data_IF_789033605632
#
_entry.id   IF_789033605632
#
_cell.length_a   1.000
_cell.length_b   1.000
_cell.length_c   1.000
_cell.angle_alpha   90.00
_cell.angle_beta   90.00
_cell.angle_gamma   90.00
#
_symmetry.space_group_name_H-M   'P 1'
#
loop_
_entity.id
_entity.type
_entity.pdbx_description
1 polymer ?
#
# COMPACT_ATOMS: atom_id res chain seq x y z
N UNK A 1 -31.37 -8.21 -5.80
CA UNK A 1 -30.91 -9.40 -6.10
C UNK A 1 -29.49 -9.87 -4.99
N UNK A 2 -29.42 -10.65 -4.46
CA UNK A 2 -28.42 -10.94 -3.40
C UNK A 2 -27.83 -12.29 -4.45
N UNK A 3 -26.84 -12.58 -4.93
CA UNK A 3 -26.35 -13.53 -5.55
C UNK A 3 -25.02 -13.61 -6.11
N UNK A 4 -24.19 -12.92 -5.49
CA UNK A 4 -22.21 -13.47 -5.45
C UNK A 4 -22.12 -12.58 -4.14
N UNK A 5 -20.92 -13.98 -2.93
CA UNK A 5 -20.35 -14.10 -2.15
C UNK A 5 -19.18 -12.58 -2.87
N UNK A 6 -19.36 -11.67 -3.07
CA UNK A 6 -18.63 -10.84 -3.09
C UNK A 6 -17.69 -10.58 -1.84
N UNK A 7 -16.70 -11.84 -1.53
CA UNK A 7 -16.13 -11.36 -0.13
C UNK A 7 -15.32 -10.18 -0.21
N UNK A 8 -15.74 -9.46 0.12
CA UNK A 8 -14.49 -7.98 0.73
C UNK A 8 -12.94 -8.24 0.47
N UNK A 9 -12.72 -8.89 1.10
CA UNK A 9 -11.04 -9.50 1.73
C UNK A 9 -11.02 -10.08 0.30
N UNK A 10 -11.25 -10.85 0.00
CA UNK A 10 -11.00 -11.84 -0.90
C UNK A 10 -10.50 -11.28 -2.43
N UNK A 11 -11.29 -9.99 -3.12
CA UNK A 11 -10.37 -8.82 -3.81
C UNK A 11 -9.55 -8.17 -3.73
N UNK A 12 -9.87 -7.31 -2.30
CA UNK A 12 -8.71 -6.61 -1.80
C UNK A 12 -7.73 -7.38 -1.62
N UNK A 13 -7.46 -8.83 -1.02
CA UNK A 13 -6.47 -9.37 -1.09
C UNK A 13 -5.92 -9.11 -2.32
N UNK A 14 -6.61 -9.80 -3.38
CA UNK A 14 -5.86 -9.99 -4.72
C UNK A 14 -4.73 -8.74 -5.30
N UNK A 15 -5.60 -7.48 -5.06
CA UNK A 15 -5.57 -6.12 -5.31
C UNK A 15 -4.29 -5.76 -4.50
N UNK A 16 -4.61 -6.10 -3.22
CA UNK A 16 -3.03 -5.96 -2.16
C UNK A 16 -2.01 -7.18 -2.68
N UNK A 17 -1.88 -8.24 -3.62
CA UNK A 17 -0.97 -9.12 -3.83
C UNK A 17 -0.43 -8.36 -5.17
N UNK A 18 -0.89 -7.60 -5.93
CA UNK A 18 -0.63 -7.31 -6.94
C UNK A 18 0.41 -5.70 -6.39
N UNK A 19 -0.05 -5.30 -5.34
CA UNK A 19 0.11 -3.77 -5.28
C UNK A 19 1.89 -4.50 -4.16
N UNK A 20 1.90 -5.61 -3.76
CA UNK A 20 3.25 -6.03 -3.26
C UNK A 20 3.95 -6.44 -4.26
N UNK A 21 3.52 -7.13 -5.09
CA UNK A 21 4.51 -7.55 -6.44
C UNK A 21 4.53 -6.22 -6.86
N UNK A 22 4.35 -5.28 -7.26
CA UNK A 22 4.92 -3.84 -7.51
C UNK A 22 5.75 -3.50 -6.86
N UNK A 23 5.85 -3.34 -5.71
CA UNK A 23 6.74 -2.90 -4.70
C UNK A 23 8.05 -4.14 -4.30
N UNK A 24 7.78 -5.32 -4.40
CA UNK A 24 8.90 -5.92 -4.49
C UNK A 24 9.56 -5.81 -5.88
N UNK A 25 9.24 -5.72 -6.86
CA UNK A 25 10.05 -5.76 -8.61
C UNK A 25 10.39 -3.71 -8.53
N UNK A 26 10.11 -3.51 -7.24
CA UNK A 26 10.24 -1.58 -7.41
C UNK A 26 10.05 -1.08 -8.41
N UNK A 27 8.96 -1.15 -9.05
CA UNK A 27 7.87 -0.49 -9.71
C UNK A 27 7.83 1.00 -9.28
N UNK A 28 7.90 1.82 -10.65
CA UNK A 28 7.74 3.19 -10.10
C UNK A 28 6.54 3.31 -10.07
N UNK A 29 5.69 4.29 -9.08
CA UNK A 29 4.85 4.51 -8.79
C UNK A 29 4.35 6.15 -9.45
N UNK A 30 2.95 6.28 -10.09
CA UNK A 30 2.80 7.89 -10.15
C UNK A 30 2.45 8.39 -8.31
N UNK A 31 3.14 9.63 -8.27
CA UNK A 31 2.59 10.32 -6.67
C UNK A 31 0.94 10.11 -5.97
N UNK A 32 -0.19 9.60 -6.77
CA UNK A 32 -1.16 9.37 -6.21
C UNK A 32 -1.22 8.22 -5.95
N UNK A 33 -0.40 6.93 -6.45
CA UNK A 33 -0.33 5.27 -6.36
C UNK A 33 0.75 5.38 -4.88
N UNK A 34 2.27 6.19 -4.74
CA UNK A 34 2.86 6.25 -3.54
C UNK A 34 2.22 7.02 -2.54
N UNK A 35 1.38 8.28 -2.54
CA UNK A 35 0.47 8.75 -1.75
C UNK A 35 -0.56 7.82 -0.93
N UNK A 36 -1.47 6.76 -1.71
CA UNK A 36 -2.06 6.03 -2.00
C UNK A 36 -1.83 4.47 -1.12
N UNK A 37 -0.67 4.06 -1.47
CA UNK A 37 0.44 2.94 -0.78
C UNK A 37 0.80 3.57 0.30
N UNK A 38 1.54 4.45 0.97
CA UNK A 38 1.51 4.72 2.12
C UNK A 38 0.45 4.93 3.19
N UNK A 39 -0.90 5.70 2.74
CA UNK A 39 -1.86 5.81 3.48
C UNK A 39 -2.36 4.46 3.69
N UNK A 40 -2.17 3.70 2.93
CA UNK A 40 -2.85 2.01 3.01
C UNK A 40 -2.03 1.34 4.30
N UNK A 41 -0.20 0.94 4.03
CA UNK A 41 0.32 0.91 4.95
C UNK A 41 0.29 1.48 6.01
N UNK A 42 0.09 2.53 6.54
CA UNK A 42 0.36 3.06 7.92
C UNK A 42 -1.26 2.90 8.53
N UNK A 43 -2.37 2.85 7.79
CA UNK A 43 -3.47 2.62 8.54
C UNK A 43 -3.80 1.17 8.98
N UNK A 44 -2.91 0.20 8.08
CA UNK A 44 -2.98 -1.27 8.49
C UNK A 44 -2.15 -1.76 9.47
N UNK A 45 -0.96 -1.01 9.64
CA UNK A 45 0.08 -1.85 10.30
C UNK A 45 -0.23 -0.94 11.60
N UNK A 46 -0.85 0.17 11.31
CA UNK A 46 -1.57 1.07 12.94
C UNK A 46 -2.42 0.14 13.83
N UNK A 47 -3.37 -0.43 12.82
CA UNK A 47 -4.53 -1.17 13.33
C UNK A 47 -3.94 -2.91 14.12
N UNK A 48 -2.63 -3.09 13.36
CA UNK A 48 -2.16 -4.07 13.87
C UNK A 48 -1.18 -3.99 15.20
N UNK A 49 -0.89 -2.65 15.39
CA UNK A 49 -0.41 -2.30 16.71
C UNK A 49 -1.97 -2.06 17.59
N UNK A 50 -2.59 -1.61 16.98
CA UNK A 50 -4.11 -1.46 18.10
C UNK A 50 -4.93 -2.78 18.79
N UNK A 51 -3.88 -4.23 17.59
CA UNK A 51 -5.00 -5.14 17.85
C UNK A 51 -3.46 -6.10 18.74
N UNK A 52 -2.84 -5.64 18.81
CA UNK A 52 -1.23 -6.25 19.50
C UNK A 52 -1.06 -7.22 18.70
N UNK A 53 -1.09 -6.99 17.00
CA UNK A 53 -0.82 -8.42 16.58
C UNK A 53 0.87 -8.01 16.03
N UNK A 54 1.33 -6.83 16.52
CA UNK A 54 2.26 -6.02 16.25
C UNK A 54 2.70 -5.32 17.09
N UNK A 55 3.89 -5.36 17.71
CA UNK A 55 4.55 -4.42 18.52
C UNK A 55 4.62 -2.94 17.87
N UNK A 56 4.76 -2.70 17.06
CA UNK A 56 5.30 -1.33 16.28
C UNK A 56 5.59 -1.49 14.94
N UNK A 57 5.44 -0.56 14.51
CA UNK A 57 5.79 -0.46 12.46
C UNK A 57 6.81 1.22 12.62
N UNK A 58 7.95 1.15 12.27
CA UNK A 58 9.09 2.03 11.91
C UNK A 58 7.92 2.89 10.77
N UNK A 59 7.06 4.24 11.14
CA UNK A 59 6.43 4.83 9.65
C UNK A 59 7.35 5.74 9.05
N UNK A 60 8.68 5.83 9.27
CA UNK A 60 9.64 6.69 8.44
C UNK A 60 10.02 5.98 7.50
N UNK A 61 10.25 4.39 7.69
CA UNK A 61 10.62 3.79 7.07
C UNK A 61 9.54 3.30 5.96
N UNK A 62 8.23 3.28 5.81
CA UNK A 62 7.26 3.37 5.46
C UNK A 62 7.18 4.11 4.51
N UNK A 63 7.07 5.71 4.59
CA UNK A 63 7.68 6.75 3.81
C UNK A 63 9.00 6.52 2.93
N UNK A 64 9.38 6.11 3.37
CA UNK A 64 11.20 6.46 2.51
C UNK A 64 10.67 5.03 1.50
N UNK A 65 10.29 4.16 1.88
CA UNK A 65 10.00 3.41 1.01
C UNK A 65 8.82 3.69 -0.41
N UNK A 66 7.92 4.37 0.21
CA UNK A 66 7.03 4.87 -1.31
C UNK A 66 7.83 5.85 -1.44
N UNK A 67 8.42 6.81 -0.96
CA UNK A 67 8.83 7.86 -1.66
C UNK A 67 10.36 8.00 -2.54
N UNK A 68 10.73 6.31 -2.66
CA UNK A 68 11.98 5.81 -3.00
C UNK A 68 11.02 5.50 -4.75
N UNK A 69 9.89 4.86 -4.88
CA UNK A 69 9.31 4.49 -5.91
C UNK A 69 8.16 5.57 -6.73
N UNK A 70 8.14 6.38 -5.79
CA UNK A 70 7.22 7.66 -6.34
C UNK A 70 8.16 7.88 -7.79
N UNK A 71 7.64 7.99 -9.18
CA UNK A 71 8.06 8.89 -10.09
C UNK A 71 8.37 10.23 -9.81
N UNK A 72 9.66 10.48 -9.84
CA UNK A 72 9.92 12.14 -9.96
C UNK A 72 8.97 12.53 -11.57
N UNK A 73 7.94 12.95 -11.71
CA UNK A 73 7.52 13.66 -12.85
C UNK A 73 8.43 14.18 -13.07
N UNK A 74 9.72 14.12 -14.00
CA UNK A 74 10.09 14.73 -14.90
C UNK A 74 9.53 15.88 -15.45
N UNK A 75 9.33 17.32 -15.06
CA UNK A 75 8.89 18.36 -15.78
C UNK A 75 9.43 18.54 -17.25
N UNK A 76 8.45 17.71 -18.64
CA UNK A 76 8.34 17.71 -19.86
C UNK A 76 8.27 19.11 -19.94
N UNK A 77 8.79 19.89 -20.28
CA UNK A 77 8.52 21.47 -20.56
C UNK A 77 7.97 21.71 -22.05
#
# INVERSE_FOLDING_TARGET
MANMSYCRFHNTRLDLEDCIEALRNEERLSSDEARAGRHLFDDFLSFCVDQGIIDGFDSEEVEILFGRLEREDDDDD
#
